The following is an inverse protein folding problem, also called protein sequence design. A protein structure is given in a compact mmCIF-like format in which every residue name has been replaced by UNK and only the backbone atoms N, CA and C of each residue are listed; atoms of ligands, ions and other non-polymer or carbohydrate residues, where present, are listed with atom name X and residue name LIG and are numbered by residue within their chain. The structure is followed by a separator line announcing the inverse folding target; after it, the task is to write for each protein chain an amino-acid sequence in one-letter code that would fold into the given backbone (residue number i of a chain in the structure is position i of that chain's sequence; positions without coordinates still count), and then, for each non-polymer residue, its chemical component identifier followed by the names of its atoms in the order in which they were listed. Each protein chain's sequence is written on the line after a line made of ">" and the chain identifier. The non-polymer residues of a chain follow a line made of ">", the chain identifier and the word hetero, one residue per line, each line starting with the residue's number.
data_IF_707211999899
#
_entry.id   IF_707211999899
#
_cell.length_a   1.000
_cell.length_b   1.000
_cell.length_c   1.000
_cell.angle_alpha   90.00
_cell.angle_beta   90.00
_cell.angle_gamma   90.00
#
_symmetry.space_group_name_H-M   'P 1'
#
loop_
_entity.id
_entity.type
_entity.pdbx_description
1 polymer ?
#
# COMPACT_ATOMS: atom_id res chain seq x y z
N UNK A 1 -2.84 8.07 31.17
CA UNK A 1 -1.92 7.96 30.20
C UNK A 1 -1.36 9.20 29.06
N UNK A 2 -0.64 9.92 29.44
CA UNK A 2 -0.65 10.82 28.96
C UNK A 2 1.00 10.61 27.32
N UNK A 3 -0.47 10.55 26.32
CA UNK A 3 0.45 10.08 24.90
C UNK A 3 1.41 11.34 24.54
N UNK A 4 2.57 11.18 24.83
CA UNK A 4 3.59 11.82 24.44
C UNK A 4 3.35 12.73 23.48
N UNK A 5 3.87 14.44 23.35
CA UNK A 5 3.76 15.25 22.09
C UNK A 5 4.73 14.63 21.07
N UNK A 6 6.09 14.08 21.22
CA UNK A 6 6.54 13.56 20.83
C UNK A 6 6.22 11.83 19.25
N UNK A 7 5.52 11.03 20.27
CA UNK A 7 4.91 10.23 19.49
C UNK A 7 3.65 10.48 18.87
N UNK A 8 2.89 11.48 18.92
CA UNK A 8 1.85 11.92 18.44
C UNK A 8 2.72 12.33 17.04
N UNK A 9 3.62 13.42 17.15
CA UNK A 9 4.71 13.87 16.07
C UNK A 9 5.08 13.06 14.80
N UNK A 10 5.54 11.92 15.86
CA UNK A 10 5.93 10.58 14.77
C UNK A 10 4.64 9.86 13.98
N UNK A 11 3.67 9.56 14.67
CA UNK A 11 2.56 8.92 14.47
C UNK A 11 1.69 10.05 13.05
N UNK A 12 1.67 11.15 13.08
CA UNK A 12 1.65 11.93 12.20
C UNK A 12 2.62 12.36 10.52
N UNK A 13 3.74 12.34 11.14
CA UNK A 13 4.86 12.57 10.27
C UNK A 13 4.61 10.62 9.40
N UNK A 14 4.83 9.94 9.97
CA UNK A 14 4.69 8.57 9.64
C UNK A 14 3.30 8.12 8.84
N UNK A 15 1.96 8.39 9.27
CA UNK A 15 1.09 7.55 8.58
C UNK A 15 -0.09 8.68 7.97
N UNK A 16 0.03 9.70 8.77
CA UNK A 16 -0.88 11.11 8.25
C UNK A 16 -0.12 12.13 7.29
N UNK A 17 1.24 12.10 7.18
CA UNK A 17 1.82 13.13 6.18
C UNK A 17 2.27 12.53 4.99
N UNK A 18 2.07 11.70 4.85
CA UNK A 18 2.49 10.75 3.22
C UNK A 18 1.01 10.43 2.41
N UNK A 19 -0.01 10.35 3.35
CA UNK A 19 -1.21 10.75 2.29
C UNK A 19 -1.94 11.69 2.49
N UNK A 20 -1.28 12.64 3.16
CA UNK A 20 -1.78 14.35 2.75
C UNK A 20 -1.04 15.13 2.03
N UNK A 21 -0.21 13.72 1.43
CA UNK A 21 0.49 14.98 0.40
C UNK A 21 -0.01 15.19 -0.68
N UNK A 22 0.28 16.44 -1.81
CA UNK A 22 -0.64 17.08 -2.82
C UNK A 22 -1.75 15.98 -3.72
N UNK A 23 -0.95 14.66 -3.95
CA UNK A 23 -1.89 13.95 -4.97
C UNK A 23 -2.84 12.98 -4.34
N UNK A 24 -2.52 12.95 -3.08
CA UNK A 24 -3.74 11.76 -2.53
C UNK A 24 -4.69 12.50 -1.26
N UNK A 25 -3.91 13.60 -1.19
CA UNK A 25 -5.01 14.63 -0.63
C UNK A 25 -6.61 14.95 -0.79
N UNK A 26 -6.78 14.80 -2.37
CA UNK A 26 -8.31 15.19 -3.05
C UNK A 26 -9.38 13.86 -2.80
N UNK A 27 -8.99 12.36 -2.71
CA UNK A 27 -8.89 11.70 -2.61
C UNK A 27 -9.54 11.49 -0.96
N UNK A 28 -8.48 11.61 -0.56
CA UNK A 28 -8.70 11.19 1.13
C UNK A 28 -9.67 12.22 1.47
N UNK A 29 -10.29 13.40 1.23
CA UNK A 29 -11.13 14.55 1.12
C UNK A 29 -12.39 14.41 0.77
N UNK A 30 -12.40 13.79 -0.21
CA UNK A 30 -13.72 13.61 -1.14
C UNK A 30 -14.16 12.05 0.19
N UNK A 31 -13.51 11.24 0.11
CA UNK A 31 -13.77 10.05 0.90
C UNK A 31 -14.13 10.52 2.54
N UNK A 32 -13.84 10.80 2.89
CA UNK A 32 -14.47 11.99 4.31
C UNK A 32 -15.64 12.73 3.82
N UNK A 33 -15.85 12.96 2.67
CA UNK A 33 -17.22 13.91 2.56
C UNK A 33 -18.06 12.79 2.40
N UNK A 34 -17.89 12.11 1.46
CA UNK A 34 -19.02 10.91 1.35
C UNK A 34 -19.08 10.05 2.14
N UNK A 35 -18.49 10.01 3.27
CA UNK A 35 -18.48 9.19 4.24
C UNK A 35 -19.76 9.86 5.60
N UNK A 36 -19.09 11.42 5.55
CA UNK A 36 -19.94 12.70 6.44
C UNK A 36 -21.46 12.52 5.64
N UNK A 37 -21.43 12.97 4.47
CA UNK A 37 -22.79 12.60 3.74
C UNK A 37 -23.46 11.72 3.98
N UNK A 38 -23.27 10.40 4.00
CA UNK A 38 -23.95 8.92 4.20
C UNK A 38 -24.39 8.90 5.74
N UNK A 39 -23.25 9.51 7.00
CA UNK A 39 -23.77 9.67 8.12
C UNK A 39 -24.96 10.35 8.39
N UNK A 40 -24.66 11.50 7.70
CA UNK A 40 -25.68 12.92 7.90
C UNK A 40 -26.81 11.92 7.97
N UNK A 41 -26.95 11.53 6.55
CA UNK A 41 -28.62 10.88 5.90
C UNK A 41 -28.82 9.67 6.95
N UNK A 42 -27.90 9.00 7.18
CA UNK A 42 -28.25 7.99 8.38
C UNK A 42 -28.48 8.54 9.25
N UNK A 43 -27.95 9.63 10.13
CA UNK A 43 -28.46 10.41 10.93
C UNK A 43 -29.81 10.93 11.24
N UNK A 44 -30.23 11.76 10.39
CA UNK A 44 -31.09 12.20 9.90
C UNK A 44 -32.41 11.17 10.18
N UNK A 45 -33.24 11.37 10.78
CA UNK A 45 -34.86 11.20 11.91
C UNK A 45 -36.07 11.09 10.04
N UNK A 46 -35.34 10.22 9.13
CA UNK A 46 -36.17 10.22 8.21
C UNK A 46 -37.14 9.07 8.29
N UNK A 47 -38.45 8.94 8.32
CA UNK A 47 -39.86 8.25 8.57
C UNK A 47 -39.83 6.75 7.64
N UNK A 48 -39.24 6.80 7.34
CA UNK A 48 -39.10 5.31 6.20
C UNK A 48 -37.98 4.49 6.62
N UNK A 49 -38.66 3.36 7.21
CA UNK A 49 -37.83 1.76 7.59
C UNK A 49 -37.16 1.53 6.42
N UNK A 50 -36.91 1.89 5.15
CA UNK A 50 -36.64 0.80 3.94
C UNK A 50 -34.64 1.80 3.99
N UNK A 51 -34.92 2.85 4.77
CA UNK A 51 -33.67 3.97 4.55
C UNK A 51 -32.40 3.08 5.25
N UNK A 52 -32.91 2.57 6.54
CA UNK A 52 -31.60 2.16 7.60
C UNK A 52 -31.17 0.80 6.97
N UNK A 53 -31.80 -0.16 6.24
CA UNK A 53 -31.91 -1.73 6.24
C UNK A 53 -30.78 -1.50 4.48
N UNK A 54 -30.62 -0.81 4.20
CA UNK A 54 -29.98 -0.69 2.35
C UNK A 54 -29.17 0.32 2.95
N UNK A 55 -28.33 1.13 3.63
CA UNK A 55 -27.40 1.69 3.69
C UNK A 55 -26.46 1.58 4.35
N UNK A 56 -26.89 0.65 5.38
CA UNK A 56 -26.04 -0.11 6.67
C UNK A 56 -24.64 -0.83 5.52
N UNK A 57 -24.99 -1.91 4.72
CA UNK A 57 -24.41 -2.57 3.69
C UNK A 57 -23.65 -1.29 2.69
N UNK A 58 -24.03 -0.67 2.52
CA UNK A 58 -23.38 0.56 1.69
C UNK A 58 -22.78 1.18 2.49
N UNK A 59 -22.37 1.72 3.58
CA UNK A 59 -21.41 2.03 4.54
C UNK A 59 -20.14 0.63 4.73
N UNK A 60 -20.11 -0.70 5.04
CA UNK A 60 -19.58 -1.36 4.66
C UNK A 60 -18.54 -1.40 3.33
N UNK A 61 -19.71 -1.54 2.47
CA UNK A 61 -18.74 -1.75 1.22
C UNK A 61 -17.53 -0.35 1.28
N UNK A 62 -18.40 0.76 1.42
CA UNK A 62 -17.06 1.90 1.78
C UNK A 62 -16.04 1.54 2.23
N UNK A 63 -16.49 1.43 3.63
CA UNK A 63 -15.09 0.86 4.26
C UNK A 63 -14.42 -0.04 3.78
N UNK A 64 -14.84 -1.04 2.74
CA UNK A 64 -13.94 -2.31 2.45
C UNK A 64 -13.25 -1.59 1.01
N UNK A 65 -13.81 -0.73 0.43
CA UNK A 65 -12.81 -0.12 -0.36
C UNK A 65 -11.91 0.99 -0.45
N UNK A 66 -12.18 1.61 0.60
CA UNK A 66 -11.41 2.44 1.50
C UNK A 66 -9.56 1.78 2.07
N UNK A 67 -10.35 0.11 2.19
CA UNK A 67 -8.24 -0.39 2.70
C UNK A 67 -7.30 -0.30 2.05
N UNK A 68 -7.83 -0.07 0.47
CA UNK A 68 -6.65 0.16 -0.23
C UNK A 68 -6.08 1.30 -0.37
N UNK A 69 -6.74 2.75 0.18
CA UNK A 69 -6.38 3.79 -0.61
C UNK A 69 -6.35 4.91 0.41
N UNK A 70 -6.53 4.50 1.71
CA UNK A 70 -6.45 5.25 2.99
C UNK A 70 -5.58 4.45 4.01
N UNK A 71 -4.76 5.83 5.08
CA UNK A 71 -4.25 4.95 6.19
C UNK A 71 -4.61 4.35 7.21
N UNK A 72 -4.32 2.95 7.53
CA UNK A 72 -4.72 2.29 8.43
C UNK A 72 -4.90 2.92 9.84
N UNK A 73 -4.64 3.99 10.78
CA UNK A 73 -4.59 4.27 11.39
C UNK A 73 -6.52 5.46 11.17
N UNK A 74 -6.42 6.12 10.14
CA UNK A 74 -7.66 7.44 9.57
C UNK A 74 -8.75 6.40 9.14
N UNK A 75 -8.11 5.13 8.76
CA UNK A 75 -9.41 3.82 8.57
C UNK A 75 -11.02 3.48 9.75
N UNK A 76 -9.41 2.76 10.67
CA UNK A 76 -9.99 2.53 12.09
C UNK A 76 -10.81 3.71 12.87
N UNK A 77 -10.03 5.17 13.02
CA UNK A 77 -10.88 6.09 13.65
C UNK A 77 -11.88 6.43 12.87
N UNK A 78 -11.91 6.49 11.80
CA UNK A 78 -12.96 6.83 11.20
C UNK A 78 -14.13 5.71 11.30
N UNK A 79 -14.03 4.31 11.31
CA UNK A 79 -14.67 2.96 11.50
C UNK A 79 -15.30 3.60 12.98
N UNK A 80 -14.38 3.66 13.85
CA UNK A 80 -14.75 3.78 15.37
C UNK A 80 -15.59 4.97 15.45
N UNK A 81 -15.60 6.18 14.79
CA UNK A 81 -16.22 7.01 14.69
C UNK A 81 -17.89 7.01 14.14
N UNK A 82 -18.02 5.99 13.23
CA UNK A 82 -18.82 5.66 12.33
C UNK A 82 -19.99 4.84 13.32
N UNK A 83 -18.99 3.46 13.86
CA UNK A 83 -19.42 2.65 14.33
C UNK A 83 -20.21 3.33 16.48
N UNK A 84 -20.00 4.25 16.36
CA UNK A 84 -20.05 4.74 17.90
C UNK A 84 -21.34 5.88 17.25
N UNK A 85 -21.39 6.52 16.14
CA UNK A 85 -22.59 7.31 15.70
C UNK A 85 -23.55 6.36 15.21
N UNK A 86 -23.58 5.38 14.47
CA UNK A 86 -24.30 4.23 14.69
C UNK A 86 -25.26 3.42 15.81
N UNK A 87 -24.45 3.34 16.89
CA UNK A 87 -25.06 3.36 18.13
C UNK A 87 -25.75 4.58 18.75
N UNK A 88 -25.61 5.59 18.80
CA UNK A 88 -26.10 6.41 18.92
C UNK A 88 -26.98 6.99 18.88
N UNK A 89 -27.44 7.71 17.79
CA UNK A 89 -28.39 8.43 16.96
C UNK A 89 -29.25 7.64 15.79
N UNK A 90 -28.57 6.54 15.51
CA UNK A 90 -29.66 5.65 14.82
C UNK A 90 -31.09 5.28 15.62
N UNK A 91 -31.61 5.75 15.99
CA UNK A 91 -32.96 5.30 16.68
C UNK A 91 -33.84 4.56 15.58
N UNK A 92 -33.97 4.63 14.23
CA UNK A 92 -34.64 3.95 13.20
C UNK A 92 -33.89 2.37 13.09
N UNK A 93 -32.59 2.43 13.75
CA UNK A 93 -31.74 1.06 13.32
C UNK A 93 -32.33 0.11 15.35
N UNK A 94 -32.48 0.65 15.72
CA UNK A 94 -33.03 -0.29 17.05
C UNK A 94 -34.72 0.39 17.13
N UNK A 95 -35.37 1.52 16.63
CA UNK A 95 -36.97 0.89 16.30
C UNK A 95 -37.71 -0.10 15.69
N UNK A 96 -37.01 -0.73 15.11
CA UNK A 96 -37.94 -2.58 14.99
C UNK A 96 -37.36 -3.57 16.18
N UNK A 97 -36.85 -3.18 16.88
CA UNK A 97 -35.79 -4.12 18.00
C UNK A 97 -36.41 -4.12 19.40
N UNK A 98 -37.49 -4.65 19.49
CA UNK A 98 -38.73 -5.04 20.96
C UNK A 98 -38.25 -5.82 21.48
N UNK A 99 -36.87 -6.28 21.08
CA UNK A 99 -36.42 -7.48 21.46
C UNK A 99 -34.75 -7.85 21.59
N UNK A 100 -34.39 -8.17 23.09
CA UNK A 100 -33.16 -8.08 23.49
C UNK A 100 -31.91 -9.03 22.50
N UNK A 101 -32.86 -10.00 21.10
CA UNK A 101 -31.81 -10.71 20.36
C UNK A 101 -31.77 -10.04 19.25
N UNK A 102 -32.87 -8.88 18.70
CA UNK A 102 -32.23 -7.90 17.49
C UNK A 102 -31.05 -6.99 18.02
N UNK A 103 -30.53 -6.86 18.68
CA UNK A 103 -29.92 -5.81 19.46
C UNK A 103 -28.27 -6.33 19.19
N UNK A 104 -28.47 -7.66 20.20
CA UNK A 104 -26.43 -8.72 19.98
C UNK A 104 -26.73 -9.07 18.86
N UNK A 105 -27.84 -9.35 17.79
CA UNK A 105 -27.79 -9.73 16.43
C UNK A 105 -26.81 -8.50 15.55
N UNK A 106 -27.03 -7.42 15.96
CA UNK A 106 -26.38 -6.29 15.47
C UNK A 106 -25.28 -6.02 15.78
N UNK A 107 -25.08 -6.05 17.19
CA UNK A 107 -23.92 -5.96 17.50
C UNK A 107 -22.63 -7.08 17.18
N UNK A 108 -23.11 -7.94 17.49
CA UNK A 108 -22.42 -9.57 16.46
C UNK A 108 -21.75 -9.10 15.13
N UNK A 109 -22.72 -8.69 14.14
CA UNK A 109 -22.28 -8.09 13.16
C UNK A 109 -21.60 -6.86 13.02
N UNK A 110 -21.31 -5.66 13.41
CA UNK A 110 -20.78 -4.90 13.61
C UNK A 110 -19.70 -5.18 14.53
N UNK A 111 -18.86 -5.94 15.13
CA UNK A 111 -17.91 -6.39 15.97
C UNK A 111 -17.46 -7.25 15.05
N UNK A 112 -18.26 -8.46 14.29
CA UNK A 112 -17.43 -9.51 12.89
C UNK A 112 -16.70 -8.21 11.21
N UNK A 113 -17.39 -7.20 11.46
CA UNK A 113 -16.95 -6.29 10.11
C UNK A 113 -15.60 -5.48 10.79
N UNK A 114 -15.86 -5.42 12.11
CA UNK A 114 -15.02 -4.58 12.81
C UNK A 114 -13.51 -5.42 12.61
N UNK A 115 -13.64 -6.61 12.86
CA UNK A 115 -12.31 -7.50 12.68
C UNK A 115 -12.13 -7.45 11.51
N UNK A 116 -12.80 -8.18 10.56
CA UNK A 116 -12.35 -7.92 8.91
C UNK A 116 -11.64 -6.68 8.21
N UNK A 117 -12.64 -5.76 8.72
CA UNK A 117 -12.26 -4.07 8.48
C UNK A 117 -10.35 -4.14 8.73
N UNK A 118 -10.82 -4.61 10.20
CA UNK A 118 -8.68 -4.41 10.70
C UNK A 118 -8.16 -5.50 10.39
N UNK A 119 -8.51 -6.91 9.82
CA UNK A 119 -8.09 -7.75 9.02
C UNK A 119 -7.19 -7.11 7.69
N UNK A 120 -8.28 -6.93 6.83
CA UNK A 120 -8.01 -6.20 5.57
C UNK A 120 -7.04 -5.57 5.17
N UNK A 121 -7.09 -4.78 6.58
CA UNK A 121 -6.09 -3.37 6.35
C UNK A 121 -4.70 -3.80 6.64
N UNK A 122 -4.70 -4.96 7.87
CA UNK A 122 -3.52 -4.98 8.08
C UNK A 122 -2.99 -6.07 7.06
N UNK A 123 -3.26 -6.92 5.93
CA UNK A 123 -3.03 -7.48 5.02
C UNK A 123 -2.42 -6.54 4.03
N UNK A 124 -3.40 -5.23 3.54
CA UNK A 124 -3.01 -4.82 2.86
C UNK A 124 -1.93 -4.04 2.64
N UNK A 125 -1.38 -3.26 4.18
CA UNK A 125 -0.06 -2.73 4.62
C UNK A 125 1.14 -3.51 4.57
N UNK A 126 0.86 -5.03 4.18
CA UNK A 126 1.73 -6.01 4.46
C UNK A 126 1.96 -6.11 2.60
N UNK A 127 0.91 -6.10 1.79
CA UNK A 127 0.94 -6.19 0.97
C UNK A 127 1.83 -5.46 -0.46
N UNK A 128 1.33 -3.93 0.32
CA UNK A 128 2.47 -2.93 -0.48
C UNK A 128 3.46 -2.59 0.67
N UNK A 129 3.73 -2.92 1.35
CA UNK A 129 5.29 -3.77 2.06
C UNK A 129 6.17 -4.80 1.04
N UNK A 130 5.45 -5.59 1.07
CA UNK A 130 5.71 -6.50 0.08
C UNK A 130 6.04 -6.08 -1.71
N UNK A 131 5.06 -5.78 -2.15
CA UNK A 131 4.92 -5.09 -3.64
C UNK A 131 6.08 -4.14 -3.29
N UNK A 132 6.65 -3.00 -2.72
CA UNK A 132 7.71 -2.58 -2.68
C UNK A 132 9.10 -2.93 -2.93
N UNK A 133 9.28 -4.04 -1.81
CA UNK A 133 10.56 -4.64 -1.93
C UNK A 133 10.62 -5.57 -2.96
N UNK A 134 9.68 -5.74 -3.68
CA UNK A 134 9.55 -6.74 -5.19
C UNK A 134 10.03 -5.61 -6.33
N UNK A 135 9.35 -4.81 -5.87
CA UNK A 135 10.02 -3.61 -7.08
C UNK A 135 10.81 -3.10 -6.79
N UNK A 136 11.97 -2.78 -5.82
CA UNK A 136 12.83 -2.83 -5.62
C UNK A 136 14.33 -3.90 -5.96
N UNK A 137 13.67 -5.26 -5.63
CA UNK A 137 14.33 -6.38 -6.23
C UNK A 137 14.29 -6.72 -7.69
N UNK A 138 13.36 -6.41 -8.61
CA UNK A 138 13.40 -6.39 -10.02
C UNK A 138 14.21 -5.41 -10.71
N UNK A 139 14.20 -4.10 -9.65
CA UNK A 139 15.45 -3.85 -10.68
C UNK A 139 17.12 -4.70 -10.37
N UNK A 140 16.98 -5.15 -9.71
CA UNK A 140 18.74 -6.09 -9.28
C UNK A 140 17.96 -7.33 -10.18
N UNK A 141 19.16 -8.10 -10.67
CA UNK A 141 19.19 -9.28 -11.20
C UNK A 141 19.71 -10.76 -9.88
N UNK A 142 19.02 -11.13 -9.76
CA UNK A 142 18.78 -12.32 -8.54
C UNK A 142 20.53 -12.78 -8.78
N UNK A 143 21.10 -13.65 -10.20
CA UNK A 143 21.84 -13.98 -10.32
C UNK A 143 23.21 -13.51 -9.82
N UNK A 144 23.58 -12.31 -10.95
CA UNK A 144 24.51 -11.08 -10.61
C UNK A 144 24.31 -10.33 -9.75
N UNK A 145 23.06 -10.18 -8.74
CA UNK A 145 22.93 -9.02 -8.01
C UNK A 145 23.41 -7.08 -8.07
N UNK A 146 23.43 -7.17 -10.24
CA UNK A 146 24.21 -6.20 -10.56
C UNK A 146 22.51 -5.46 -10.96
N UNK A 147 22.23 -4.19 -11.11
CA UNK A 147 21.14 -3.36 -11.53
C UNK A 147 20.55 -3.81 -13.00
N UNK A 148 19.72 -4.27 -13.04
CA UNK A 148 19.02 -4.75 -14.38
C UNK A 148 18.65 -3.40 -15.26
N UNK A 149 18.87 -4.00 -16.72
CA UNK A 149 18.47 -3.14 -18.09
C UNK A 149 17.06 -2.23 -17.34
N UNK A 150 16.08 -2.61 -16.66
CA UNK A 150 15.05 -1.79 -16.04
C UNK A 150 15.92 -0.46 -15.16
N UNK A 151 16.84 -0.45 -14.27
CA UNK A 151 17.16 0.74 -13.62
C UNK A 151 18.26 1.22 -14.60
N UNK A 152 18.73 0.73 -15.62
CA UNK A 152 19.38 1.49 -16.61
C UNK A 152 17.87 2.26 -17.85
N UNK A 153 17.23 1.64 -17.71
CA UNK A 153 16.11 2.69 -18.41
C UNK A 153 15.80 3.87 -17.69
N UNK A 154 15.40 3.75 -16.31
CA UNK A 154 15.24 4.74 -15.38
C UNK A 154 16.36 5.85 -15.10
N UNK A 155 17.34 5.18 -15.39
CA UNK A 155 18.67 6.28 -14.91
C UNK A 155 18.81 7.14 -16.68
N UNK A 156 18.64 6.84 -17.64
CA UNK A 156 18.53 7.12 -18.63
C UNK A 156 17.44 8.50 -18.98
N UNK A 157 16.47 8.04 -18.35
CA UNK A 157 15.30 8.83 -18.06
C UNK A 157 15.35 10.44 -17.26
N UNK A 158 16.55 9.85 -16.37
CA UNK A 158 16.53 11.11 -15.30
C UNK A 158 17.68 12.01 -15.58
N UNK A 159 18.83 12.05 -16.75
CA UNK A 159 19.66 13.07 -17.28
C UNK A 159 19.52 12.64 -18.74
N UNK A 160 19.66 14.01 -19.25
CA UNK A 160 20.07 14.28 -20.91
C UNK A 160 21.07 14.31 -20.59
N UNK A 161 22.25 13.49 -21.77
CA UNK A 161 23.89 13.90 -22.28
C UNK A 161 24.45 12.67 -21.28
N UNK A 162 24.21 11.61 -20.87
CA UNK A 162 24.62 10.61 -20.48
C UNK A 162 25.19 9.54 -21.60
N UNK A 163 26.50 9.35 -21.79
CA UNK A 163 26.95 8.15 -22.35
C UNK A 163 27.08 6.47 -22.23
N UNK A 164 26.32 5.97 -22.87
CA UNK A 164 26.21 4.20 -22.61
C UNK A 164 27.29 3.82 -23.47
N UNK A 165 27.89 3.18 -22.51
CA UNK A 165 29.27 2.30 -22.99
C UNK A 165 28.52 0.46 -23.19
N UNK A 166 28.52 -0.31 -23.91
CA UNK A 166 28.38 -1.28 -23.69
C UNK A 166 29.27 -2.49 -24.10
N UNK A 167 29.61 -3.67 -23.17
CA UNK A 167 30.91 -4.47 -22.66
C UNK A 167 30.06 -5.92 -23.20
N UNK A 168 30.43 -6.62 -24.41
CA UNK A 168 30.08 -7.83 -24.90
C UNK A 168 30.93 -8.68 -24.26
N UNK A 169 30.78 -9.25 -23.75
CA UNK A 169 31.38 -10.95 -23.39
C UNK A 169 31.09 -12.22 -24.46
N UNK A 170 31.65 -12.19 -25.58
CA UNK A 170 31.27 -13.77 -26.44
C UNK A 170 31.21 -14.98 -26.08
N UNK A 171 32.16 -15.34 -25.34
CA UNK A 171 32.66 -16.42 -24.69
C UNK A 171 32.22 -17.00 -23.74
N UNK A 172 31.35 -16.27 -23.09
CA UNK A 172 30.43 -16.44 -21.75
C UNK A 172 29.57 -17.16 -21.62
N UNK A 173 28.97 -17.83 -23.10
CA UNK A 173 27.99 -19.01 -23.52
C UNK A 173 28.88 -20.25 -23.53
N UNK A 174 29.96 -20.49 -23.82
CA UNK A 174 30.72 -21.72 -24.30
C UNK A 174 31.22 -21.72 -22.27
N UNK A 175 31.31 -20.80 -21.39
CA UNK A 175 31.89 -21.07 -20.27
C UNK A 175 30.51 -21.66 -19.74
N UNK A 176 29.32 -21.18 -19.96
CA UNK A 176 28.40 -21.72 -19.18
C UNK A 176 27.73 -23.27 -19.52
N UNK A 177 28.23 -23.56 -20.69
CA UNK A 177 28.20 -24.85 -21.55
C UNK A 177 29.25 -25.62 -20.60
N UNK A 178 30.29 -25.61 -20.11
CA UNK A 178 31.22 -26.39 -20.11
C UNK A 178 31.40 -26.61 -18.16
N UNK A 179 31.40 -25.53 -17.87
CA UNK A 179 31.16 -24.79 -16.03
C UNK A 179 30.10 -25.01 -15.40
N UNK A 180 28.81 -24.87 -16.04
CA UNK A 180 27.55 -24.22 -15.70
C UNK A 180 27.54 -22.76 -15.39
N UNK A 181 26.28 -22.23 -15.20
CA UNK A 181 25.64 -21.01 -14.75
C UNK A 181 26.62 -20.08 -13.54
N UNK A 182 26.66 -21.27 -12.50
CA UNK A 182 27.60 -20.76 -11.60
C UNK A 182 28.79 -19.45 -12.13
N UNK A 183 29.52 -20.53 -12.79
CA UNK A 183 30.77 -19.75 -13.39
C UNK A 183 30.48 -18.51 -14.52
N UNK A 184 29.51 -18.68 -15.32
CA UNK A 184 29.00 -17.37 -15.75
C UNK A 184 29.08 -16.31 -15.18
N UNK A 185 28.24 -16.54 -13.94
CA UNK A 185 27.79 -15.78 -12.90
C UNK A 185 28.86 -14.68 -12.10
N UNK A 186 29.93 -16.05 -11.70
CA UNK A 186 31.25 -15.68 -11.31
C UNK A 186 32.17 -14.48 -12.26
N UNK A 187 32.53 -14.80 -13.20
CA UNK A 187 32.71 -14.28 -14.30
C UNK A 187 32.06 -12.64 -14.39
N UNK A 188 31.06 -13.05 -14.71
CA UNK A 188 30.15 -11.46 -14.76
C UNK A 188 31.04 -10.82 -13.50
N UNK A 189 30.97 -11.36 -12.64
CA UNK A 189 30.79 -10.54 -10.95
C UNK A 189 32.49 -9.30 -11.27
N UNK A 190 33.54 -10.40 -11.42
CA UNK A 190 34.71 -10.58 -11.30
C UNK A 190 34.93 -9.67 -12.50
N UNK A 191 34.95 -9.60 -13.82
CA UNK A 191 34.76 -8.47 -14.95
C UNK A 191 34.27 -6.89 -14.14
N UNK A 192 33.21 -7.34 -13.49
CA UNK A 192 32.06 -5.87 -12.91
C UNK A 192 32.73 -5.26 -11.67
N UNK A 193 33.72 -6.47 -10.77
CA UNK A 193 34.40 -5.64 -9.95
C UNK A 193 36.07 -4.93 -10.87
N UNK A 194 36.38 -6.09 -11.31
CA UNK A 194 37.51 -5.02 -12.37
C UNK A 194 37.27 -3.91 -13.18
N UNK A 195 36.06 -3.60 -13.28
CA UNK A 195 35.13 -2.42 -14.17
C UNK A 195 34.96 -1.36 -12.38
N UNK A 196 34.85 -1.61 -11.95
CA UNK A 196 34.20 -0.66 -10.74
C UNK A 196 35.06 0.37 -10.46
N UNK A 197 36.70 0.37 -10.26
CA UNK A 197 37.46 1.26 -10.05
C UNK A 197 37.64 2.10 -11.06
N UNK A 198 37.37 1.49 -12.24
CA UNK A 198 37.65 2.19 -13.20
C UNK A 198 36.53 3.33 -13.75
N UNK A 199 35.19 2.94 -13.56
CA UNK A 199 34.22 3.80 -13.85
C UNK A 199 33.98 5.04 -12.26
N UNK A 200 34.59 6.41 -13.05
CA UNK A 200 34.71 7.56 -12.11
C UNK A 200 33.13 7.69 -11.46
N UNK A 201 32.95 8.28 -10.20
CA UNK A 201 32.06 8.70 -9.13
C UNK A 201 30.63 8.98 -9.50
N UNK A 202 30.55 8.37 -11.29
CA UNK A 202 29.11 8.92 -11.58
C UNK A 202 29.13 8.04 -12.37
N UNK A 203 29.56 6.69 -12.57
CA UNK A 203 29.53 5.65 -13.66
C UNK A 203 28.67 4.57 -12.87
N UNK A 204 27.62 4.18 -13.47
CA UNK A 204 26.67 3.35 -12.89
C UNK A 204 27.13 1.95 -13.77
N UNK A 205 27.42 0.77 -13.79
CA UNK A 205 27.53 -0.68 -14.19
C UNK A 205 26.32 -1.36 -14.31
N UNK A 206 25.49 -1.69 -15.41
CA UNK A 206 24.39 -2.61 -15.62
C UNK A 206 24.45 -3.65 -16.09
N UNK A 207 23.84 -4.66 -15.48
CA UNK A 207 23.80 -6.36 -16.26
C UNK A 207 22.71 -6.23 -17.32
N UNK A 208 22.78 -6.87 -18.33
CA UNK A 208 22.11 -6.87 -19.15
C UNK A 208 22.10 -8.40 -19.14
N UNK A 209 21.43 -9.46 -18.34
CA UNK A 209 21.35 -10.94 -19.12
C UNK A 209 20.82 -10.94 -19.99
N UNK A 210 21.73 -11.72 -21.03
CA UNK A 210 20.81 -11.58 -22.01
C UNK A 210 19.72 -12.93 -22.38
N UNK A 211 19.14 -12.27 -22.73
CA UNK A 211 17.54 -13.35 -23.56
C UNK A 211 18.22 -14.02 -24.46
#
# INVERSE_FOLDING_TARGET
>A
MIVSPHYIRIFWRRNVAPYLAKEKRLFTLIWFATLATLLTVLCTPFETKYIAGYLVPVLFIGFTLGVGKISYPLLNFSWAITTLFLLIYNRNFLQGVGSEYSLAFILSVLISFSICLLYMARINQRSEWLNRQWHSRALTEPLTQLPNLRALEQFLLQGAGQSVCYLRMENLEFLSRHYGMLMRVHCEREVFRALQPLLQEKGESFSSAGQ
#
